data_IF_606451882695
#
_entry.id   IF_606451882695
#
_cell.length_a   1.000
_cell.length_b   1.000
_cell.length_c   1.000
_cell.angle_alpha   90.00
_cell.angle_beta   90.00
_cell.angle_gamma   90.00
#
_symmetry.space_group_name_H-M   'P 1'
#
loop_
_entity.id
_entity.type
_entity.pdbx_description
1 polymer ?
#
# COMPACT_ATOMS: atom_id res chain seq x y z
N UNK A 1 -20.75 -4.00 8.84
CA UNK A 1 -20.05 -3.64 10.17
C UNK A 1 -18.83 -2.93 9.43
N UNK A 2 -18.72 -1.65 9.33
CA UNK A 2 -17.63 -1.25 8.84
C UNK A 2 -16.27 -1.33 9.64
N UNK A 3 -15.01 -1.75 9.43
CA UNK A 3 -14.08 -1.82 10.23
C UNK A 3 -13.60 -0.49 10.26
N UNK A 4 -13.85 -0.04 11.63
CA UNK A 4 -13.29 1.38 11.96
C UNK A 4 -11.62 1.20 11.77
N UNK A 5 -11.19 2.02 10.39
CA UNK A 5 -9.73 2.27 9.78
C UNK A 5 -8.93 3.88 10.37
N UNK A 6 -8.86 3.59 11.42
CA UNK A 6 -7.54 4.84 11.44
C UNK A 6 -6.72 4.89 10.57
N UNK A 7 -6.79 6.43 9.87
CA UNK A 7 -5.67 6.61 9.18
C UNK A 7 -4.31 7.09 9.71
N UNK A 8 -3.69 6.73 9.19
CA UNK A 8 -2.19 6.04 9.79
C UNK A 8 -1.26 7.75 8.68
N UNK A 9 -1.06 6.81 7.75
CA UNK A 9 -0.15 7.85 6.61
C UNK A 9 -0.87 7.76 5.38
N UNK A 10 -0.16 8.50 3.88
CA UNK A 10 -0.03 8.50 3.04
C UNK A 10 1.28 8.48 2.15
N UNK A 11 1.18 8.07 1.27
CA UNK A 11 2.67 8.58 0.48
C UNK A 11 1.91 9.35 -0.81
N UNK A 12 3.37 10.16 -1.21
CA UNK A 12 2.97 11.35 -2.31
C UNK A 12 2.15 10.06 -3.59
N UNK A 13 2.37 9.05 -3.42
CA UNK A 13 2.20 7.83 -4.92
C UNK A 13 0.39 8.02 -4.92
N UNK A 14 -0.20 8.00 -3.70
CA UNK A 14 -1.67 7.92 -3.40
C UNK A 14 -1.81 6.64 -2.57
N UNK A 15 -0.75 6.28 -1.94
CA UNK A 15 -0.75 4.62 -1.06
C UNK A 15 -1.57 5.45 0.07
N UNK A 16 -1.99 4.88 0.82
CA UNK A 16 -2.93 5.12 1.97
C UNK A 16 -2.68 3.91 2.89
N UNK A 17 -2.70 4.67 4.46
CA UNK A 17 -2.02 3.12 5.35
C UNK A 17 -3.18 3.48 6.40
N UNK A 18 -3.82 2.64 6.74
CA UNK A 18 -4.50 2.59 8.05
C UNK A 18 -4.54 1.47 8.67
N UNK A 19 -4.92 2.08 10.13
CA UNK A 19 -4.68 0.92 11.09
C UNK A 19 -6.01 0.44 11.62
N UNK A 20 -6.48 -1.05 11.66
CA UNK A 20 -7.46 -1.38 12.18
C UNK A 20 -7.58 -1.95 13.52
N UNK A 21 -8.87 -1.67 14.28
CA UNK A 21 -9.09 -2.02 15.80
C UNK A 21 -8.22 -3.34 16.13
N UNK A 22 -7.70 -3.92 15.65
CA UNK A 22 -7.44 -5.33 15.98
C UNK A 22 -6.01 -4.94 16.24
N UNK A 23 -5.19 -3.92 15.46
CA UNK A 23 -3.87 -3.87 15.37
C UNK A 23 -2.99 -4.03 14.12
N UNK A 24 -3.73 -4.52 13.10
CA UNK A 24 -2.97 -4.78 11.67
C UNK A 24 -3.08 -3.81 11.16
N UNK A 25 -2.09 -3.31 10.06
CA UNK A 25 -2.35 -2.30 8.75
C UNK A 25 -2.84 -2.69 7.92
N UNK A 26 -3.91 -1.60 7.33
CA UNK A 26 -4.07 -2.08 6.18
C UNK A 26 -3.97 -0.93 4.91
N UNK A 27 -3.58 -1.35 3.91
CA UNK A 27 -2.91 -0.59 2.42
C UNK A 27 -3.89 -0.45 1.50
N UNK A 28 -4.48 0.75 1.14
CA UNK A 28 -5.20 1.07 -0.02
C UNK A 28 -4.70 2.04 -0.87
N UNK A 29 -4.77 1.90 -2.01
CA UNK A 29 -4.45 2.95 -3.13
C UNK A 29 -4.96 3.52 -3.95
N UNK A 30 -5.30 4.83 -3.88
CA UNK A 30 -6.23 5.75 -4.03
C UNK A 30 -6.58 5.29 -5.81
N UNK A 31 -5.67 5.39 -6.33
CA UNK A 31 -5.64 5.20 -8.17
C UNK A 31 -6.41 3.49 -8.55
N UNK A 32 -6.31 3.18 -7.38
CA UNK A 32 -6.88 1.54 -7.50
C UNK A 32 -7.45 1.14 -5.98
N UNK A 33 -8.97 0.96 -5.61
CA UNK A 33 -9.22 0.97 -4.35
C UNK A 33 -10.08 -0.45 -4.12
N UNK A 34 -9.27 -1.55 -5.63
CA UNK A 34 -9.38 -2.93 -5.39
C UNK A 34 -8.11 -3.56 -5.01
N UNK A 35 -7.04 -2.91 -5.02
CA UNK A 35 -5.97 -3.59 -4.46
C UNK A 35 -5.60 -2.86 -2.35
N UNK A 36 -5.69 -3.78 -2.14
CA UNK A 36 -5.59 -3.56 -0.81
C UNK A 36 -4.65 -4.35 -0.27
N UNK A 37 -3.91 -4.40 0.66
CA UNK A 37 -3.02 -5.27 1.27
C UNK A 37 -2.96 -5.26 2.58
N UNK A 38 -3.12 -6.01 3.73
CA UNK A 38 -2.98 -6.04 5.41
C UNK A 38 -1.97 -7.07 6.26
N UNK A 39 -1.28 -6.12 6.37
CA UNK A 39 0.09 -6.61 6.74
C UNK A 39 0.04 -6.16 8.59
N UNK A 40 0.68 -7.00 9.62
CA UNK A 40 1.01 -7.31 11.16
C UNK A 40 1.67 -5.67 11.53
N UNK A 41 2.67 -5.12 10.70
CA UNK A 41 3.59 -4.54 10.97
C UNK A 41 3.54 -3.12 9.50
N UNK A 42 3.99 -1.91 10.16
CA UNK A 42 3.96 -1.20 9.98
C UNK A 42 4.77 -1.13 8.70
N UNK A 43 5.84 -1.98 8.97
CA UNK A 43 7.16 -1.97 8.05
C UNK A 43 6.77 -2.42 6.83
N UNK A 44 5.94 -3.59 6.79
CA UNK A 44 5.12 -4.28 5.56
C UNK A 44 4.44 -3.32 5.09
N UNK A 45 3.20 -2.30 5.40
CA UNK A 45 2.45 -1.48 4.66
C UNK A 45 3.45 -0.58 3.94
N UNK A 46 4.48 0.12 4.44
CA UNK A 46 4.87 0.87 3.68
C UNK A 46 5.76 -0.25 2.03
N UNK A 47 6.29 -1.11 2.43
CA UNK A 47 6.97 -2.55 1.64
C UNK A 47 5.92 -2.39 0.89
N UNK A 48 4.42 -2.84 0.69
CA UNK A 48 3.30 -2.38 -0.11
C UNK A 48 3.20 -1.75 -0.74
N UNK A 49 3.08 -0.50 -0.33
CA UNK A 49 3.20 0.99 -1.12
C UNK A 49 4.68 1.03 -1.99
N UNK A 50 5.27 0.43 -1.52
CA UNK A 50 7.02 0.71 -2.89
C UNK A 50 6.66 -0.52 -3.57
N UNK A 51 6.02 -1.66 -2.85
CA UNK A 51 5.83 -2.73 -4.31
C UNK A 51 4.98 -2.58 -5.49
N UNK A 52 3.70 -1.79 -5.06
CA UNK A 52 3.03 -1.04 -6.43
C UNK A 52 3.42 -0.10 -7.28
N UNK A 53 4.35 1.30 -5.87
CA UNK A 53 4.85 1.64 -6.86
C UNK A 53 5.99 1.15 -7.80
N UNK A 54 6.23 0.20 -7.75
CA UNK A 54 7.65 -0.47 -8.42
C UNK A 54 6.77 -1.09 -9.17
N UNK A 55 5.80 -1.85 -9.23
CA UNK A 55 5.05 -2.77 -10.42
C UNK A 55 3.71 -1.30 -10.92
N UNK A 56 3.46 -0.05 -11.11
CA UNK A 56 3.40 0.59 -11.85
C UNK A 56 4.52 1.36 -12.62
N UNK A 57 5.52 1.32 -12.06
CA UNK A 57 6.85 1.50 -13.25
C UNK A 57 6.94 0.31 -14.69
N UNK A 58 6.77 0.95 -15.88
CA UNK A 58 6.83 0.01 -16.57
C UNK A 58 7.87 -1.06 -16.14
N UNK A 59 8.48 -2.31 -16.95
CA UNK A 59 9.69 -2.83 -16.70
C UNK A 59 10.53 -2.10 -17.00
N UNK A 60 11.74 -1.90 -16.68
CA UNK A 60 13.01 -1.35 -16.51
C UNK A 60 13.16 -2.06 -17.95
N UNK A 61 13.11 -1.32 -19.35
CA UNK A 61 13.11 -2.01 -20.74
C UNK A 61 14.67 -2.89 -20.60
N UNK A 62 14.71 -4.25 -20.68
CA UNK A 62 15.48 -5.12 -20.77
C UNK A 62 16.71 -4.38 -21.82
N UNK A 63 17.39 -3.60 -20.94
CA UNK A 63 18.67 -2.94 -22.19
C UNK A 63 19.38 -4.11 -22.40
N UNK A 64 19.08 -4.83 -23.40
CA UNK A 64 20.16 -6.10 -23.91
C UNK A 64 20.96 -5.68 -24.66
N UNK A 65 22.70 -5.63 -23.68
CA UNK A 65 23.80 -5.58 -24.53
C UNK A 65 23.86 -6.73 -25.93
#
# INVERSE_FOLDING_TARGET
MGSDLSFVNSTESGCQIFRDTSGCYVVSHALNPGQRAITATLAGAYAACQGWERRIQPCPADSGG
#
